data_IF_444999124084
#
_entry.id   IF_444999124084
#
_cell.length_a   1.000
_cell.length_b   1.000
_cell.length_c   1.000
_cell.angle_alpha   90.00
_cell.angle_beta   90.00
_cell.angle_gamma   90.00
#
_symmetry.space_group_name_H-M   'P 1'
#
loop_
_entity.id
_entity.type
_entity.pdbx_description
1 polymer ?
#
# COMPACT_ATOMS: atom_id res chain seq x y z
N UNK A 1 11.08 15.70 -14.32
CA UNK A 1 10.41 14.66 -14.14
C UNK A 1 10.97 13.46 -14.72
N UNK A 2 11.04 12.05 -14.49
CA UNK A 2 11.90 11.54 -14.94
C UNK A 2 10.53 10.98 -15.79
N UNK A 3 11.18 11.24 -16.94
CA UNK A 3 9.96 11.00 -18.43
C UNK A 3 10.02 9.29 -18.50
N UNK A 4 9.00 9.21 -18.34
CA UNK A 4 8.17 7.39 -18.98
C UNK A 4 7.85 7.72 -20.69
N UNK A 5 8.34 7.41 -21.40
CA UNK A 5 7.76 7.37 -22.65
C UNK A 5 7.04 5.94 -23.25
N UNK A 6 7.28 5.02 -22.42
CA UNK A 6 7.01 3.61 -22.85
C UNK A 6 6.39 2.57 -21.90
N UNK A 7 5.29 1.85 -23.16
CA UNK A 7 4.91 0.81 -22.14
C UNK A 7 5.88 -0.12 -20.85
N UNK A 8 6.83 -0.61 -21.70
CA UNK A 8 7.51 -1.10 -20.99
C UNK A 8 8.65 -0.91 -19.57
N UNK A 9 8.66 0.89 -20.12
CA UNK A 9 9.25 1.67 -19.21
C UNK A 9 8.38 1.37 -17.96
N UNK A 10 7.20 2.17 -18.10
CA UNK A 10 6.17 1.91 -16.64
C UNK A 10 6.01 0.53 -16.92
N UNK A 11 5.76 -0.18 -16.97
CA UNK A 11 5.78 -1.85 -16.45
C UNK A 11 7.11 -2.58 -15.62
N UNK A 12 8.32 -1.72 -16.23
CA UNK A 12 9.25 -2.23 -15.13
C UNK A 12 9.43 -1.38 -13.90
N UNK A 13 8.79 -0.19 -13.93
CA UNK A 13 8.72 0.68 -12.61
C UNK A 13 7.92 -0.02 -11.80
N UNK A 14 6.59 -0.61 -12.51
CA UNK A 14 5.38 -1.06 -11.62
C UNK A 14 5.73 -2.58 -11.19
N UNK A 15 6.63 -3.01 -11.52
CA UNK A 15 7.02 -4.50 -10.84
C UNK A 15 8.07 -4.18 -9.80
N UNK A 16 8.96 -2.91 -10.25
CA UNK A 16 9.84 -2.38 -9.20
C UNK A 16 9.48 -2.48 -7.73
N UNK A 17 8.08 -2.15 -7.63
CA UNK A 17 7.31 -1.60 -6.52
C UNK A 17 6.82 -2.54 -6.05
N UNK A 18 5.98 -3.71 -6.86
CA UNK A 18 5.67 -5.06 -6.75
C UNK A 18 6.44 -5.63 -5.72
N UNK A 19 7.87 -5.53 -6.21
CA UNK A 19 8.73 -6.11 -5.58
C UNK A 19 9.75 -5.64 -4.43
N UNK A 20 9.30 -4.14 -4.20
CA UNK A 20 9.66 -4.04 -3.08
C UNK A 20 11.08 -2.95 -3.38
N UNK A 21 11.12 -2.99 -4.06
CA UNK A 21 12.55 -2.43 -4.82
C UNK A 21 12.37 -0.87 -4.70
N UNK A 22 11.56 -0.63 -5.19
CA UNK A 22 10.72 1.02 -4.84
C UNK A 22 9.93 1.36 -4.14
N UNK A 23 10.01 1.59 -2.79
CA UNK A 23 9.40 2.08 -1.88
C UNK A 23 9.22 3.53 -0.98
N UNK A 24 8.32 3.84 -0.51
CA UNK A 24 7.98 5.30 0.00
C UNK A 24 8.12 6.33 -0.79
N UNK A 25 8.89 7.45 -1.05
CA UNK A 25 8.47 8.27 -1.87
C UNK A 25 9.04 8.29 -3.30
N UNK A 26 9.89 7.05 -3.53
CA UNK A 26 10.03 6.10 -4.83
C UNK A 26 8.53 5.77 -5.31
N UNK A 27 7.86 5.16 -4.99
CA UNK A 27 5.95 4.65 -5.23
C UNK A 27 5.43 5.01 -5.17
N UNK A 28 5.60 6.16 -4.10
CA UNK A 28 4.64 7.50 -4.20
C UNK A 28 4.75 8.55 -5.67
N UNK A 29 5.47 8.77 -5.55
CA UNK A 29 6.19 9.86 -6.94
C UNK A 29 5.56 8.70 -8.11
N UNK A 30 6.03 7.47 -8.33
CA UNK A 30 5.87 6.93 -9.59
C UNK A 30 4.46 6.65 -9.72
N UNK A 31 3.50 6.57 -9.28
CA UNK A 31 2.40 6.04 -8.88
C UNK A 31 1.48 7.25 -8.84
N UNK A 32 1.89 8.36 -8.92
CA UNK A 32 1.62 9.86 -8.80
C UNK A 32 1.54 9.85 -10.83
N UNK A 33 2.77 10.09 -11.14
CA UNK A 33 3.11 10.24 -12.42
C UNK A 33 2.56 9.01 -13.12
N UNK A 34 2.44 7.90 -13.15
CA UNK A 34 1.71 7.02 -14.11
C UNK A 34 0.61 7.35 -13.98
N UNK A 35 -0.16 7.69 -13.30
CA UNK A 35 -1.68 7.96 -12.72
C UNK A 35 -1.92 9.14 -13.91
N UNK A 36 -1.06 9.82 -13.59
CA UNK A 36 -1.49 11.13 -15.02
C UNK A 36 -1.16 10.67 -16.09
N UNK A 37 -0.12 10.20 -16.54
CA UNK A 37 0.28 9.37 -17.95
C UNK A 37 -1.20 8.93 -18.28
N UNK A 38 -1.86 8.12 -17.82
CA UNK A 38 -2.88 7.64 -18.02
C UNK A 38 -4.23 8.31 -18.45
N UNK A 39 -4.48 9.22 -17.60
CA UNK A 39 -5.56 10.57 -18.18
C UNK A 39 -5.19 11.38 -18.57
N UNK A 40 -3.72 11.58 -19.49
CA UNK A 40 -3.44 12.77 -20.23
C UNK A 40 -4.35 11.94 -21.76
N UNK A 41 -4.62 12.86 -22.07
CA UNK A 41 -5.57 12.53 -23.62
C UNK A 41 -4.29 12.61 -25.08
N UNK A 42 -3.25 12.99 -24.62
CA UNK A 42 -1.88 12.93 -25.69
C UNK A 42 -1.54 11.31 -25.86
N UNK A 43 -1.94 10.62 -24.74
CA UNK A 43 -1.45 9.16 -24.78
C UNK A 43 0.59 9.28 -24.79
N UNK A 44 0.84 9.97 -23.40
CA UNK A 44 2.62 9.78 -23.40
C UNK A 44 3.22 8.58 -23.53
N UNK A 45 2.18 7.73 -23.48
CA UNK A 45 2.81 6.32 -22.75
C UNK A 45 3.11 5.48 -24.69
N UNK A 46 2.01 6.15 -25.81
CA UNK A 46 1.62 5.13 -26.92
C UNK A 46 0.88 3.80 -26.53
N UNK A 47 0.01 4.17 -25.26
CA UNK A 47 -0.89 2.82 -25.41
C UNK A 47 -1.95 2.45 -26.15
N UNK A 48 -2.25 1.01 -26.78
CA UNK A 48 -2.84 0.49 -27.08
C UNK A 48 -4.24 0.34 -25.65
N UNK A 49 -5.23 -0.26 -26.70
CA UNK A 49 -6.58 -0.08 -25.42
C UNK A 49 -6.03 -1.83 -24.39
N UNK A 50 -5.49 -2.78 -24.79
CA UNK A 50 -4.97 -3.87 -23.81
C UNK A 50 -3.76 -3.37 -23.34
N UNK A 51 -3.46 -2.78 -23.87
CA UNK A 51 -1.40 -2.01 -22.61
C UNK A 51 -2.56 -1.79 -21.40
N UNK A 52 -3.53 -0.54 -21.87
CA UNK A 52 -3.84 0.33 -21.20
C UNK A 52 -4.60 -0.62 -20.04
N UNK A 53 -5.36 -1.71 -19.90
CA UNK A 53 -5.90 -2.06 -19.37
C UNK A 53 -5.07 -2.57 -18.61
N UNK A 54 -4.13 -3.83 -18.94
CA UNK A 54 -3.06 -4.01 -18.79
C UNK A 54 -2.27 -3.73 -17.43
N UNK A 55 -1.92 -2.16 -17.53
CA UNK A 55 -1.24 -1.18 -17.39
C UNK A 55 -1.90 -0.58 -15.75
N UNK A 56 -3.20 -0.71 -15.96
CA UNK A 56 -4.58 -0.02 -15.07
C UNK A 56 -4.59 -1.38 -14.23
N UNK A 57 -4.81 -2.58 -14.58
CA UNK A 57 -4.80 -3.47 -13.19
C UNK A 57 -3.63 -3.77 -12.83
N UNK A 58 -2.08 -3.99 -13.31
CA UNK A 58 -1.01 -3.94 -12.55
C UNK A 58 -1.08 -2.22 -11.43
N UNK A 59 -1.37 -1.43 -12.11
CA UNK A 59 -1.19 0.00 -11.00
C UNK A 59 -1.82 0.07 -10.09
N UNK A 60 -3.37 -0.53 -10.07
CA UNK A 60 -4.19 -0.93 -9.00
C UNK A 60 -3.80 -2.16 -7.74
N UNK A 61 -2.83 -2.94 -8.56
CA UNK A 61 -2.30 -4.01 -7.17
C UNK A 61 -1.21 -3.11 -6.61
N UNK A 62 -0.27 -2.91 -7.61
CA UNK A 62 0.73 -1.98 -6.81
C UNK A 62 0.21 -0.69 -5.77
N UNK A 63 -0.55 -0.04 -6.29
CA UNK A 63 -1.21 1.35 -5.70
C UNK A 63 -1.52 0.75 -4.39
N UNK A 64 -2.20 -0.21 -4.31
CA UNK A 64 -2.85 -0.55 -2.41
C UNK A 64 -2.00 0.02 -1.47
N UNK A 65 -2.66 1.37 -0.74
CA UNK A 65 -2.51 1.30 0.24
C UNK A 65 -2.42 -0.27 0.83
N UNK A 66 -1.01 -0.80 1.84
CA UNK A 66 -1.37 -1.72 3.01
C UNK A 66 -1.98 -0.45 3.52
N UNK A 67 -3.18 -0.28 3.92
CA UNK A 67 -4.35 0.07 4.81
C UNK A 67 -4.42 -1.10 5.25
N UNK A 68 -3.73 -1.40 6.49
CA UNK A 68 -4.31 -2.41 7.48
C UNK A 68 -5.84 -2.19 7.73
N UNK A 69 -6.48 -3.53 7.12
CA UNK A 69 -8.13 -3.06 7.16
C UNK A 69 -8.72 -2.78 8.54
N UNK A 70 -9.20 -1.85 8.94
CA UNK A 70 -9.93 -1.61 10.21
C UNK A 70 -11.34 -2.45 9.75
N UNK A 71 -11.16 -3.31 10.30
CA UNK A 71 -12.01 -4.24 10.53
C UNK A 71 -13.39 -3.94 11.44
N UNK A 72 -14.80 -4.02 10.81
CA UNK A 72 -15.68 -3.15 11.64
C UNK A 72 -16.02 -3.73 13.01
N UNK A 73 -15.18 -4.53 13.44
CA UNK A 73 -15.66 -5.70 14.41
C UNK A 73 -14.41 -4.79 15.57
N UNK A 74 -13.59 -4.22 15.35
CA UNK A 74 -12.48 -3.48 16.18
C UNK A 74 -12.19 -1.88 16.14
N UNK A 75 -13.55 -1.35 15.57
CA UNK A 75 -13.94 0.45 15.61
C UNK A 75 -14.03 0.51 17.05
N UNK A 76 -14.71 -0.20 17.40
CA UNK A 76 -15.49 0.72 18.95
C UNK A 76 -14.53 0.07 19.98
N UNK A 77 -13.71 -0.70 20.15
CA UNK A 77 -12.71 -1.09 21.02
C UNK A 77 -12.18 -0.02 21.81
N UNK A 78 -11.73 -0.09 22.92
CA UNK A 78 -10.11 1.06 23.22
C UNK A 78 -8.67 0.86 22.33
N UNK A 79 -8.59 -0.61 21.85
CA UNK A 79 -6.64 -0.68 21.47
C UNK A 79 -7.35 -0.60 19.97
N UNK A 80 -6.28 -0.53 19.69
CA UNK A 80 -5.68 -0.01 18.23
C UNK A 80 -6.58 -0.87 16.96
N UNK A 81 -7.38 0.20 15.83
CA UNK A 81 -8.63 -0.65 15.63
C UNK A 81 -8.08 -1.95 14.64
N UNK A 82 -6.85 -2.22 14.72
CA UNK A 82 -5.83 -3.50 13.99
C UNK A 82 -5.81 -4.77 14.56
N UNK A 83 -5.95 -5.75 14.08
CA UNK A 83 -5.44 -7.27 14.36
C UNK A 83 -4.43 -7.15 15.17
N UNK A 84 -4.02 -7.83 16.42
CA UNK A 84 -2.83 -7.74 16.97
C UNK A 84 -2.13 -8.77 16.25
N UNK A 85 -1.87 -9.91 15.52
CA UNK A 85 -1.74 -11.07 15.23
C UNK A 85 -0.69 -10.42 14.52
N UNK A 86 -1.11 -9.74 13.07
CA UNK A 86 -0.49 -8.81 11.90
C UNK A 86 0.05 -8.09 12.00
N UNK A 87 0.67 -7.58 13.28
CA UNK A 87 1.21 -6.35 13.91
C UNK A 87 2.08 -6.51 14.97
N UNK A 88 2.71 -8.06 14.83
CA UNK A 88 3.08 -8.93 16.59
C UNK A 88 4.17 -7.58 16.77
N UNK A 89 4.67 -7.26 17.25
CA UNK A 89 5.54 -6.69 18.00
C UNK A 89 5.76 -5.22 18.15
N UNK A 90 4.60 -4.85 17.48
CA UNK A 90 4.63 -3.41 16.80
C UNK A 90 3.67 -2.80 18.32
N UNK A 91 3.94 -1.61 18.28
CA UNK A 91 3.51 -0.45 18.93
C UNK A 91 2.53 0.41 18.42
N UNK A 92 1.52 0.79 18.88
CA UNK A 92 0.76 1.21 18.01
C UNK A 92 -0.52 1.89 19.03
N UNK A 93 -0.86 3.21 18.70
CA UNK A 93 -1.99 4.29 19.71
C UNK A 93 -3.23 3.56 19.49
N UNK A 94 -4.17 3.61 20.39
CA UNK A 94 -5.12 2.85 20.70
C UNK A 94 -6.60 4.02 19.93
N UNK A 95 -8.12 3.57 20.00
CA UNK A 95 -8.67 4.56 19.83
C UNK A 95 -9.25 5.21 20.64
N UNK A 96 -8.14 5.05 21.57
CA UNK A 96 -8.60 5.81 23.04
C UNK A 96 -7.63 6.63 22.79
N UNK A 97 -6.32 6.78 22.42
CA UNK A 97 -5.56 7.93 22.13
C UNK A 97 -4.20 7.58 23.29
N UNK A 98 -4.64 5.94 23.60
CA UNK A 98 -3.12 5.21 24.75
C UNK A 98 -2.34 4.26 24.01
N UNK A 99 -0.90 4.68 24.02
CA UNK A 99 -0.18 3.36 23.22
C UNK A 99 -0.40 1.64 23.76
N UNK A 100 -0.59 1.36 22.63
CA UNK A 100 -0.52 0.11 22.64
C UNK A 100 0.67 -1.14 22.34
N UNK A 101 1.19 -2.07 23.00
CA UNK A 101 2.38 -3.02 22.16
C UNK A 101 1.98 -4.43 22.08
N UNK A 102 1.81 -4.85 20.32
CA UNK A 102 1.13 -6.36 20.51
C UNK A 102 2.45 -7.97 20.89
N UNK A 103 1.93 -8.24 21.83
CA UNK A 103 2.87 -8.78 22.51
C UNK A 103 2.48 -10.08 22.21
N UNK A 104 3.27 -11.58 21.89
CA UNK A 104 2.71 -13.21 21.75
C UNK A 104 3.09 -13.48 22.84
N UNK A 105 1.50 -14.26 23.28
CA UNK A 105 2.20 -15.36 23.96
C UNK A 105 2.80 -16.58 23.56
N UNK A 106 2.57 -18.04 24.52
CA UNK A 106 3.06 -19.08 24.84
C UNK A 106 2.92 -19.81 23.46
N UNK A 107 1.67 -19.47 22.64
CA UNK A 107 1.17 -20.01 21.75
C UNK A 107 1.37 -19.53 20.38
N UNK A 108 2.37 -18.22 20.41
CA UNK A 108 2.52 -17.12 19.07
C UNK A 108 1.21 -16.38 18.90
N UNK A 109 0.24 -16.01 19.83
CA UNK A 109 -0.71 -15.49 19.32
C UNK A 109 -0.45 -13.97 19.97
N UNK A 110 -0.72 -12.80 19.40
CA UNK A 110 -0.52 -11.68 19.87
C UNK A 110 -1.82 -10.88 19.98
N UNK A 111 -1.52 -9.95 21.43
CA UNK A 111 -2.35 -9.55 21.91
C UNK A 111 -1.94 -8.02 22.32
N UNK A 112 -2.91 -6.96 22.35
CA UNK A 112 -2.71 -5.53 22.45
C UNK A 112 -2.75 -5.38 23.71
N UNK A 113 -1.19 -4.79 24.28
CA UNK A 113 -1.27 -4.44 26.01
C UNK A 113 -0.63 -2.98 26.32
N UNK A 114 -1.58 -2.41 26.84
CA UNK A 114 -1.48 -1.03 27.16
C UNK A 114 -0.25 -0.48 27.77
N UNK A 115 0.12 0.48 27.25
CA UNK A 115 2.16 0.86 27.84
C UNK A 115 1.53 1.85 29.06
#
# INVERSE_FOLDING_TARGET
>A
MPFISSYNGAMKILSAIGNGNCKESCKTSWIRNLKYALKTKTNPLGLNIKQRKNMTEKLKSVSGKNAIKTLKKYKNRKSPPYPANENCNKTIVGNDGNKYISKPNKNNICSWKKI
#
